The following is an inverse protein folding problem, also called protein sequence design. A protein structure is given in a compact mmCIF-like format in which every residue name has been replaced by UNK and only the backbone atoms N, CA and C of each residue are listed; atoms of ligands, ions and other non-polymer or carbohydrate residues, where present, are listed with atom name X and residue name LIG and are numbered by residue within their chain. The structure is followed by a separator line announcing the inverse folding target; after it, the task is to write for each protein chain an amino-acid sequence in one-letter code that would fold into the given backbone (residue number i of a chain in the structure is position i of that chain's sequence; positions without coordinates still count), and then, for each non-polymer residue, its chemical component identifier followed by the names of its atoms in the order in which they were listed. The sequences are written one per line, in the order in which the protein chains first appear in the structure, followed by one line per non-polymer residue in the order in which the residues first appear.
data_IF_307945427441
#
_entry.id   IF_307945427441
#
_cell.length_a   1.000
_cell.length_b   1.000
_cell.length_c   1.000
_cell.angle_alpha   90.00
_cell.angle_beta   90.00
_cell.angle_gamma   90.00
#
_symmetry.space_group_name_H-M   'P 1'
#
loop_
_entity.id
_entity.type
_entity.pdbx_description
1 polymer ?
#
# COMPACT_ATOMS: atom_id res chain seq x y z
N UNK A 1 -29.04 -12.63 1.49
CA UNK A 1 -28.71 -12.70 0.47
C UNK A 1 -29.07 -10.90 -0.38
N UNK A 2 -30.00 -10.78 0.01
CA UNK A 2 -30.43 -8.94 -0.29
C UNK A 2 -29.69 -8.13 0.48
N UNK A 3 -29.25 -8.34 1.16
CA UNK A 3 -28.23 -7.34 2.13
C UNK A 3 -27.23 -7.65 1.56
N UNK A 4 -26.84 -8.22 1.20
CA UNK A 4 -25.38 -8.62 0.73
C UNK A 4 -25.12 -7.52 -0.73
N UNK A 5 -25.99 -8.07 -1.45
CA UNK A 5 -26.37 -6.88 -2.73
C UNK A 5 -26.90 -5.49 -2.53
N UNK A 6 -27.33 -5.12 -1.33
CA UNK A 6 -27.51 -3.58 -0.86
C UNK A 6 -25.93 -2.89 -0.61
N UNK A 7 -25.37 -3.96 0.37
CA UNK A 7 -24.17 -3.08 0.89
C UNK A 7 -22.94 -3.53 -0.72
N UNK A 8 -23.28 -3.90 -1.09
CA UNK A 8 -22.41 -3.73 -2.41
C UNK A 8 -22.60 -2.40 -3.31
N UNK A 9 -23.89 -2.37 -3.39
CA UNK A 9 -24.36 -0.87 -4.52
C UNK A 9 -24.35 0.24 -3.12
N UNK A 10 -24.75 0.21 -2.47
CA UNK A 10 -24.08 1.38 -1.40
C UNK A 10 -22.73 1.98 -1.30
N UNK A 11 -22.28 0.94 -1.41
CA UNK A 11 -20.31 0.91 -1.10
C UNK A 11 -20.13 1.40 -2.86
N UNK A 12 -20.16 1.00 -3.96
CA UNK A 12 -19.97 1.61 -4.94
C UNK A 12 -20.61 3.02 -5.55
N UNK A 13 -22.06 3.19 -5.17
CA UNK A 13 -22.55 5.04 -5.30
C UNK A 13 -21.46 5.15 -4.11
N UNK A 14 -21.08 5.32 -2.67
CA UNK A 14 -20.26 5.93 -2.29
C UNK A 14 -19.01 6.31 -2.73
N UNK A 15 -18.14 4.98 -3.26
CA UNK A 15 -17.19 5.16 -3.34
C UNK A 15 -17.32 6.13 -5.18
N UNK A 16 -17.79 5.74 -6.04
CA UNK A 16 -18.05 6.98 -7.25
C UNK A 16 -18.55 8.25 -6.53
N UNK A 17 -18.72 8.52 -5.88
CA UNK A 17 -19.17 9.98 -5.04
C UNK A 17 -17.77 10.90 -4.52
N UNK A 18 -17.32 9.64 -3.69
CA UNK A 18 -15.77 10.37 -3.03
C UNK A 18 -14.78 10.53 -4.62
N UNK A 19 -14.66 9.34 -4.91
CA UNK A 19 -13.47 9.51 -6.28
C UNK A 19 -14.11 10.88 -7.07
N UNK A 20 -15.03 11.15 -7.32
CA UNK A 20 -15.12 12.23 -8.25
C UNK A 20 -15.21 13.65 -7.50
N UNK A 21 -15.68 13.98 -6.08
CA UNK A 21 -15.32 15.07 -5.24
C UNK A 21 -14.17 15.07 -4.78
N UNK A 22 -12.90 13.98 -4.77
CA UNK A 22 -11.85 14.28 -4.30
C UNK A 22 -10.77 13.54 -5.38
N UNK A 23 -10.25 14.02 -6.59
CA UNK A 23 -9.07 13.38 -7.32
C UNK A 23 -7.99 13.41 -6.73
N UNK A 24 -7.87 13.55 -5.02
CA UNK A 24 -6.43 13.21 -4.54
C UNK A 24 -6.10 12.19 -3.62
N UNK A 25 -7.54 11.10 -3.75
CA UNK A 25 -7.63 9.75 -2.70
C UNK A 25 -6.61 8.36 -3.81
N UNK A 26 -5.99 8.91 -5.45
CA UNK A 26 -5.02 7.78 -5.83
C UNK A 26 -4.22 8.21 -4.76
N UNK A 27 -3.54 9.56 -4.73
CA UNK A 27 -1.81 9.97 -4.11
C UNK A 27 -2.13 9.38 -2.72
N UNK A 28 -2.88 9.86 -1.82
CA UNK A 28 -3.47 8.84 -0.50
C UNK A 28 -3.21 7.34 -0.44
N UNK A 29 -3.81 6.46 -1.42
CA UNK A 29 -3.95 5.01 -1.68
C UNK A 29 -2.64 4.78 -2.02
N UNK A 30 -1.71 5.29 -2.28
CA UNK A 30 -0.51 4.97 -2.56
C UNK A 30 0.56 4.94 -1.29
N UNK A 31 0.44 6.38 -0.78
CA UNK A 31 1.12 5.85 0.41
C UNK A 31 0.99 5.58 1.24
N UNK A 32 -0.46 4.84 1.74
CA UNK A 32 -1.23 4.06 2.74
C UNK A 32 -0.55 2.76 2.32
N UNK A 33 -0.69 2.18 0.87
CA UNK A 33 -0.16 1.47 0.30
C UNK A 33 1.46 0.87 0.71
N UNK A 34 2.09 2.24 0.35
CA UNK A 34 3.81 2.42 0.72
C UNK A 34 3.76 2.05 2.19
N UNK A 35 3.20 2.16 3.28
CA UNK A 35 3.29 2.44 4.75
C UNK A 35 3.03 0.45 4.82
N UNK A 36 1.89 0.35 4.13
CA UNK A 36 1.01 -0.93 4.43
C UNK A 36 2.49 -2.18 4.37
N UNK A 37 3.18 -2.32 2.77
CA UNK A 37 3.70 -3.36 2.03
C UNK A 37 5.17 -3.82 3.52
N UNK A 38 5.49 -2.94 4.13
CA UNK A 38 6.44 -3.92 5.28
C UNK A 38 5.66 -4.84 6.17
N UNK A 39 4.67 -4.43 6.83
CA UNK A 39 3.62 -5.28 7.58
C UNK A 39 3.47 -6.46 6.31
N UNK A 40 2.67 -6.42 5.80
CA UNK A 40 2.51 -8.05 4.52
C UNK A 40 2.89 -8.64 4.10
N UNK A 41 4.49 -8.10 3.88
CA UNK A 41 6.16 -8.17 2.74
C UNK A 41 6.99 -8.57 3.90
N UNK A 42 7.62 -7.57 4.51
CA UNK A 42 8.74 -7.83 5.26
C UNK A 42 8.14 -8.77 6.75
N UNK A 43 6.81 -8.33 7.71
CA UNK A 43 7.27 -8.86 8.60
C UNK A 43 6.64 -10.64 8.97
N UNK A 44 6.00 -11.15 7.60
CA UNK A 44 6.03 -13.17 7.85
C UNK A 44 7.17 -13.48 7.44
N UNK A 45 8.53 -13.09 6.64
CA UNK A 45 9.54 -13.28 6.36
C UNK A 45 10.51 -13.08 7.79
N UNK A 46 10.34 -11.51 8.29
CA UNK A 46 11.14 -11.57 9.44
C UNK A 46 10.74 -12.69 11.00
N UNK A 47 9.46 -12.34 11.08
CA UNK A 47 8.72 -13.55 11.87
C UNK A 47 9.18 -14.80 11.43
N UNK A 48 9.07 -15.53 10.49
CA UNK A 48 9.75 -16.90 9.51
C UNK A 48 11.05 -17.17 10.63
N UNK A 49 11.92 -16.18 10.23
CA UNK A 49 13.37 -16.32 10.94
C UNK A 49 13.56 -16.04 12.37
N UNK A 50 12.85 -15.85 13.18
CA UNK A 50 12.82 -15.04 14.26
C UNK A 50 12.30 -16.40 15.38
N UNK A 51 11.24 -17.27 14.81
CA UNK A 51 10.36 -18.61 14.92
C UNK A 51 11.58 -19.89 14.74
N UNK A 52 11.54 -19.99 13.52
CA UNK A 52 12.78 -21.02 12.90
C UNK A 52 13.85 -21.13 13.14
N UNK A 53 14.83 -20.13 13.63
CA UNK A 53 16.10 -19.72 13.88
C UNK A 53 17.07 -20.96 12.97
N UNK A 54 16.90 -20.69 11.45
CA UNK A 54 17.46 -21.46 10.40
C UNK A 54 18.84 -21.30 10.93
N UNK A 55 19.15 -22.32 10.05
CA UNK A 55 21.00 -22.35 9.99
C UNK A 55 21.17 -21.29 9.35
N UNK A 56 22.01 -20.40 9.55
CA UNK A 56 22.54 -19.14 8.59
C UNK A 56 23.29 -19.63 7.37
N UNK A 57 23.23 -19.59 6.38
CA UNK A 57 23.09 -19.66 5.01
C UNK A 57 22.38 -20.42 4.56
N UNK A 58 21.43 -21.48 5.21
CA UNK A 58 20.35 -21.91 4.29
C UNK A 58 19.72 -21.28 3.08
N UNK A 59 19.65 -21.91 1.79
CA UNK A 59 19.01 -21.69 0.43
C UNK A 59 17.66 -20.89 1.45
N UNK A 60 16.95 -21.17 1.97
CA UNK A 60 15.60 -20.54 2.86
C UNK A 60 15.52 -19.31 3.73
N UNK A 61 16.94 -19.26 4.45
CA UNK A 61 16.99 -18.17 4.94
C UNK A 61 17.41 -17.15 3.80
N UNK A 62 18.47 -17.42 3.15
CA UNK A 62 18.75 -16.13 1.77
C UNK A 62 17.60 -15.70 1.46
N UNK A 63 16.62 -16.53 0.95
CA UNK A 63 15.55 -15.71 0.10
C UNK A 63 14.59 -15.22 1.10
N UNK A 64 14.30 -15.72 2.78
CA UNK A 64 13.43 -14.76 3.45
C UNK A 64 13.76 -13.61 3.82
N UNK A 65 15.44 -13.76 3.99
CA UNK A 65 16.49 -12.52 4.08
C UNK A 65 16.07 -11.45 3.16
N UNK A 66 16.45 -11.97 1.83
CA UNK A 66 16.28 -11.31 0.38
C UNK A 66 14.85 -10.57 0.34
N UNK A 67 14.05 -11.50 0.17
CA UNK A 67 12.44 -11.13 0.55
C UNK A 67 11.78 -10.07 1.46
N UNK A 68 12.50 -10.35 2.90
CA UNK A 68 12.25 -9.21 3.40
C UNK A 68 13.15 -7.80 3.55
N UNK A 69 14.37 -7.92 2.85
CA UNK A 69 14.99 -6.55 2.33
C UNK A 69 14.09 -5.94 1.25
N UNK A 70 14.44 -6.81 0.61
CA UNK A 70 12.99 -6.32 -0.97
C UNK A 70 12.26 -5.74 -0.37
N UNK A 71 10.94 -6.35 0.66
CA UNK A 71 9.44 -5.62 1.16
C UNK A 71 9.95 -4.17 1.50
N UNK A 72 11.40 -4.61 2.69
CA UNK A 72 11.53 -2.99 3.07
C UNK A 72 11.98 -1.93 2.19
N UNK A 73 12.89 -2.13 0.95
CA UNK A 73 12.95 -1.25 0.34
C UNK A 73 11.95 -0.67 -1.09
N UNK A 74 10.93 -1.43 -0.95
CA UNK A 74 10.04 -1.40 -2.03
C UNK A 74 9.15 -0.14 -1.17
N UNK A 75 8.76 -0.34 -0.05
CA UNK A 75 8.52 0.70 1.06
C UNK A 75 9.16 1.85 0.68
N UNK A 76 9.86 1.83 1.32
CA UNK A 76 10.65 3.07 1.08
C UNK A 76 10.74 3.85 -0.50
N UNK A 77 10.62 2.93 -1.55
CA UNK A 77 11.00 3.58 -2.95
C UNK A 77 9.67 4.13 -3.13
N UNK A 78 8.35 3.59 -2.52
CA UNK A 78 7.15 3.72 -2.70
C UNK A 78 6.22 4.92 -2.36
N UNK A 79 7.06 5.54 -0.63
CA UNK A 79 6.41 6.06 0.02
C UNK A 79 7.39 7.32 -0.40
N UNK A 80 8.95 7.18 -0.87
CA UNK A 80 8.93 8.64 -1.59
C UNK A 80 8.67 8.91 -3.15
N UNK A 81 8.37 8.01 -3.38
CA UNK A 81 7.68 8.34 -5.22
C UNK A 81 6.27 8.66 -4.58
N UNK A 82 5.22 8.33 -3.65
CA UNK A 82 4.18 8.80 -3.67
C UNK A 82 4.42 10.67 -3.06
N UNK A 83 5.18 10.91 -2.28
CA UNK A 83 5.69 11.65 -1.43
C UNK A 83 6.29 12.84 -2.66
N UNK A 84 7.26 12.45 -3.68
CA UNK A 84 7.46 12.90 -4.84
C UNK A 84 6.10 13.17 -5.90
N UNK A 85 5.19 12.44 -6.06
CA UNK A 85 4.09 12.32 -6.82
C UNK A 85 3.48 13.74 -6.29
N UNK A 86 3.33 13.97 -5.16
CA UNK A 86 2.41 15.10 -4.06
C UNK A 86 2.98 15.95 -4.46
N UNK A 87 4.58 16.27 -4.31
CA UNK A 87 5.20 17.83 -4.68
C UNK A 87 5.08 17.69 -6.16
N UNK A 88 5.31 17.11 -7.50
CA UNK A 88 5.35 17.09 -8.81
C UNK A 88 3.96 17.88 -8.94
N UNK A 89 3.07 17.27 -8.60
CA UNK A 89 1.66 17.44 -8.58
C UNK A 89 0.79 18.82 -7.80
N UNK A 90 1.86 19.43 -7.35
CA UNK A 90 1.68 20.28 -6.47
C UNK A 90 0.15 19.79 -5.50
N UNK A 91 0.33 20.70 -4.58
CA UNK A 91 -1.08 21.34 -3.56
C UNK A 91 -1.75 21.84 -4.72
N UNK A 92 -2.01 21.91 -5.94
CA UNK A 92 -3.49 22.59 -6.33
C UNK A 92 -4.36 22.20 -5.66
N UNK A 93 -5.00 22.28 -4.45
CA UNK A 93 -6.38 22.24 -3.91
C UNK A 93 -7.00 22.76 -4.45
N UNK A 94 -6.82 22.20 -5.43
CA UNK A 94 -8.46 22.75 -6.62
C UNK A 94 -9.31 21.89 -6.32
N UNK A 95 -10.45 21.99 -5.21
CA UNK A 95 -11.33 20.98 -4.87
C UNK A 95 -12.45 21.23 -5.76
N UNK A 96 -12.46 22.09 -6.85
CA UNK A 96 -13.39 21.83 -7.98
C UNK A 96 -13.21 21.80 -9.31
N UNK A 97 -12.30 20.85 -10.07
CA UNK A 97 -12.47 21.12 -11.30
C UNK A 97 -12.10 19.76 -11.88
N UNK A 98 -13.54 19.25 -12.35
CA UNK A 98 -13.54 18.05 -13.30
C UNK A 98 -12.61 18.20 -14.70
N UNK A 99 -11.48 17.47 -14.82
CA UNK A 99 -11.54 16.92 -16.30
C UNK A 99 -11.90 15.63 -16.74
#
# INVERSE_FOLDING_TARGET
RWLRRGIRIFFGCLTLLISVAFPFLPSLANLIGGIALPVTLAYPCLMWIIIKKPRKYSCMWCLNWTLGCLGILLSILLVAGSIWSIVIMGMEVHFFKPK
#
